data_IF_810302164995
#
_entry.id   IF_810302164995
#
_cell.length_a   1.000
_cell.length_b   1.000
_cell.length_c   1.000
_cell.angle_alpha   90.00
_cell.angle_beta   90.00
_cell.angle_gamma   90.00
#
_symmetry.space_group_name_H-M   'P 1'
#
loop_
_entity.id
_entity.type
_entity.pdbx_description
1 polymer ?
#
# COMPACT_ATOMS: atom_id res chain seq x y z
N UNK A 1 22.64 -25.20 26.14
CA UNK A 1 22.24 -24.24 26.53
C UNK A 1 21.79 -23.78 27.88
N UNK A 2 23.27 -22.43 28.11
CA UNK A 2 23.52 -22.04 29.30
C UNK A 2 21.55 -21.46 29.95
N UNK A 3 21.17 -21.19 31.06
CA UNK A 3 20.02 -20.41 31.31
C UNK A 3 20.23 -19.03 31.11
N UNK A 4 21.48 -18.76 30.98
CA UNK A 4 21.39 -17.07 31.41
C UNK A 4 21.77 -16.57 29.53
N UNK A 5 21.88 -17.23 28.22
CA UNK A 5 21.66 -16.86 27.13
C UNK A 5 20.15 -17.21 26.51
N UNK A 6 19.20 -17.35 27.36
CA UNK A 6 17.57 -17.51 26.80
C UNK A 6 17.02 -16.60 27.70
N UNK A 7 16.41 -15.44 26.47
CA UNK A 7 16.10 -14.49 26.71
C UNK A 7 14.47 -14.62 27.92
N UNK A 8 14.53 -14.01 28.92
CA UNK A 8 13.10 -14.27 29.66
C UNK A 8 12.49 -13.44 29.63
N UNK A 9 11.20 -14.29 29.68
CA UNK A 9 9.77 -14.38 28.88
C UNK A 9 8.48 -13.22 29.91
N UNK A 10 9.40 -12.21 30.85
CA UNK A 10 9.07 -10.98 31.11
C UNK A 10 9.30 -9.83 30.50
N UNK A 11 9.10 -10.10 29.22
CA UNK A 11 9.58 -8.54 28.15
C UNK A 11 10.34 -8.11 27.53
N UNK A 12 10.71 -6.67 26.83
CA UNK A 12 12.05 -6.46 26.96
C UNK A 12 12.87 -5.23 27.55
N UNK A 13 13.38 -5.81 28.42
CA UNK A 13 14.14 -5.26 29.13
C UNK A 13 15.39 -4.00 28.61
N UNK A 14 14.71 -3.71 27.85
CA UNK A 14 15.45 -2.26 27.29
C UNK A 14 15.23 -1.19 27.42
N UNK A 15 15.86 -0.94 29.04
CA UNK A 15 15.74 0.28 29.53
C UNK A 15 17.59 0.70 28.93
N UNK A 16 17.99 0.77 27.99
CA UNK A 16 19.37 0.73 27.18
C UNK A 16 18.59 2.22 26.30
N UNK A 17 19.09 3.52 26.54
CA UNK A 17 18.74 4.71 25.94
C UNK A 17 19.54 4.06 24.53
N UNK A 18 18.47 3.68 23.80
CA UNK A 18 18.91 3.59 21.90
C UNK A 18 19.77 5.19 21.36
N UNK A 19 20.55 5.33 21.12
CA UNK A 19 21.07 6.36 20.05
C UNK A 19 21.37 5.77 18.73
N UNK A 20 21.51 6.69 17.82
CA UNK A 20 22.11 6.18 16.18
C UNK A 20 23.63 5.78 16.89
N UNK A 21 23.91 4.74 15.82
CA UNK A 21 25.49 4.42 16.28
C UNK A 21 25.82 5.71 15.00
N UNK A 22 27.42 5.73 15.82
CA UNK A 22 28.13 6.57 15.43
C UNK A 22 29.26 5.96 14.97
N UNK A 23 30.27 6.94 14.37
CA UNK A 23 31.56 6.46 14.25
C UNK A 23 32.37 5.92 15.21
N UNK A 24 33.34 4.82 15.34
CA UNK A 24 33.91 4.59 16.21
C UNK A 24 33.20 3.45 17.41
N UNK A 25 31.88 2.90 16.89
CA UNK A 25 31.07 2.17 17.99
C UNK A 25 31.09 0.82 17.68
N UNK A 26 31.41 0.32 18.92
CA UNK A 26 31.97 -1.50 18.76
C UNK A 26 30.42 -2.20 18.99
N UNK A 27 30.16 -3.65 17.92
CA UNK A 27 29.33 -3.89 18.00
C UNK A 27 29.73 -5.44 18.62
N UNK A 28 29.21 -6.27 18.69
CA UNK A 28 29.54 -7.88 18.26
C UNK A 28 28.28 -8.46 17.28
N UNK A 29 28.66 -9.28 15.84
CA UNK A 29 27.91 -9.71 14.87
C UNK A 29 28.95 -11.30 15.17
N UNK A 30 27.81 -12.07 14.78
CA UNK A 30 28.21 -13.63 14.93
C UNK A 30 29.47 -14.24 16.12
N UNK A 31 29.76 -13.15 17.26
CA UNK A 31 31.08 -13.65 17.89
C UNK A 31 32.10 -12.95 17.73
N UNK A 32 31.95 -11.95 16.82
CA UNK A 32 33.09 -11.19 16.21
C UNK A 32 33.04 -9.50 16.77
N UNK A 33 33.62 -9.00 17.21
CA UNK A 33 33.94 -7.84 17.72
C UNK A 33 34.19 -6.91 15.93
N UNK A 34 32.93 -5.97 15.65
CA UNK A 34 33.14 -4.68 14.87
C UNK A 34 33.00 -3.43 15.00
N UNK A 35 33.74 -3.08 14.29
CA UNK A 35 33.76 -1.05 14.70
C UNK A 35 33.25 -0.49 13.48
N UNK A 36 32.30 0.37 13.73
CA UNK A 36 31.73 1.47 12.81
C UNK A 36 32.21 2.24 12.55
N UNK A 37 33.39 2.38 10.86
CA UNK A 37 33.76 2.79 10.37
C UNK A 37 32.96 4.44 9.69
N UNK A 38 31.76 4.40 9.89
CA UNK A 38 31.24 5.44 8.95
C UNK A 38 29.58 4.91 9.20
N UNK A 39 28.59 5.74 8.75
CA UNK A 39 27.10 5.86 8.70
C UNK A 39 26.67 6.11 7.05
N UNK A 40 25.94 6.18 6.47
CA UNK A 40 25.44 5.87 5.39
C UNK A 40 23.86 6.39 5.89
N UNK A 41 23.70 7.59 4.99
CA UNK A 41 22.17 8.11 4.80
C UNK A 41 21.59 7.47 3.38
N UNK A 42 20.85 6.28 4.09
CA UNK A 42 19.97 5.57 3.01
C UNK A 42 18.51 5.96 2.62
N UNK A 43 17.87 5.64 1.30
CA UNK A 43 16.39 5.40 1.67
C UNK A 43 15.92 4.44 2.79
N UNK A 44 15.01 4.88 3.36
CA UNK A 44 14.35 4.31 4.61
C UNK A 44 13.75 2.51 3.65
N UNK A 45 13.53 1.34 4.50
CA UNK A 45 13.60 0.61 3.75
C UNK A 45 12.40 -0.49 4.51
N UNK A 46 11.46 -1.08 3.79
CA UNK A 46 10.15 -2.11 3.87
C UNK A 46 10.46 -3.69 3.62
N UNK A 47 10.96 -4.45 4.51
CA UNK A 47 10.76 -3.92 6.30
C UNK A 47 11.98 -3.57 6.66
N UNK A 48 11.72 -2.65 8.01
CA UNK A 48 13.16 -2.24 8.85
C UNK A 48 13.73 -2.42 9.08
N UNK A 49 14.67 -3.48 8.08
CA UNK A 49 16.10 -4.37 8.55
C UNK A 49 17.27 -3.50 8.58
N UNK A 50 18.31 -3.67 9.43
CA UNK A 50 19.52 -3.34 9.17
C UNK A 50 20.44 -2.88 8.07
N UNK A 51 20.76 -2.45 7.38
CA UNK A 51 21.69 -2.43 6.55
C UNK A 51 23.32 -2.47 6.93
N UNK A 52 23.94 -3.49 6.28
CA UNK A 52 25.28 -2.99 6.77
C UNK A 52 26.34 -3.01 5.54
N UNK A 53 27.59 -2.01 5.28
CA UNK A 53 28.21 -2.57 4.61
C UNK A 53 30.00 -3.27 4.92
N UNK A 54 30.41 -3.77 4.49
CA UNK A 54 31.25 -4.56 4.97
C UNK A 54 32.20 -4.89 3.48
N UNK A 55 33.53 -5.38 3.50
CA UNK A 55 34.26 -5.81 2.17
C UNK A 55 34.23 -7.14 2.79
N UNK A 56 33.94 -7.58 1.49
CA UNK A 56 34.04 -8.92 1.06
C UNK A 56 34.89 -9.94 2.15
N UNK A 57 35.80 -9.52 2.35
CA UNK A 57 36.81 -10.17 3.32
C UNK A 57 36.41 -9.87 4.69
N UNK A 58 35.73 -9.30 5.36
CA UNK A 58 34.94 -8.99 6.49
C UNK A 58 33.75 -9.99 6.33
N UNK A 59 32.96 -10.00 5.26
CA UNK A 59 32.17 -10.69 5.06
C UNK A 59 32.01 -12.33 5.38
N UNK A 60 33.32 -12.65 4.62
CA UNK A 60 33.70 -14.14 4.87
C UNK A 60 34.08 -14.57 6.43
N UNK A 61 35.08 -13.56 6.76
CA UNK A 61 34.93 -13.34 8.35
C UNK A 61 33.93 -13.87 9.00
N UNK A 62 33.08 -12.78 8.68
CA UNK A 62 31.73 -12.89 9.54
C UNK A 62 30.71 -14.16 9.54
N UNK A 63 31.25 -14.57 8.51
CA UNK A 63 30.40 -15.77 7.68
C UNK A 63 31.17 -16.84 7.60
N UNK A 64 31.65 -17.59 8.14
CA UNK A 64 32.72 -18.53 8.13
C UNK A 64 31.99 -19.69 6.89
N UNK A 65 31.15 -20.30 7.16
CA UNK A 65 30.04 -21.22 6.98
C UNK A 65 29.62 -20.99 5.11
N UNK A 66 29.54 -19.96 5.08
CA UNK A 66 28.80 -19.16 3.82
C UNK A 66 30.02 -19.18 2.10
N UNK A 67 29.81 -20.19 1.76
CA UNK A 67 30.33 -20.14 0.88
C UNK A 67 29.56 -19.40 -0.87
N UNK A 68 28.52 -19.17 -1.00
CA UNK A 68 27.49 -18.70 -1.57
C UNK A 68 26.42 -17.53 -1.23
N UNK A 69 27.41 -16.46 -1.24
CA UNK A 69 26.91 -15.23 -0.67
C UNK A 69 27.20 -14.24 -1.79
N UNK A 70 27.16 -14.10 -3.05
CA UNK A 70 27.40 -13.14 -3.95
C UNK A 70 25.95 -13.64 -5.28
N UNK A 71 25.12 -12.81 -4.88
CA UNK A 71 23.36 -12.73 -5.27
C UNK A 71 23.89 -11.80 -7.00
N UNK A 72 24.85 -11.12 -7.06
CA UNK A 72 24.25 -10.53 -8.39
C UNK A 72 26.07 -9.27 -7.98
N UNK A 73 26.89 -9.33 -9.09
CA UNK A 73 27.68 -8.24 -9.75
C UNK A 73 27.06 -7.05 -10.42
N UNK A 74 27.89 -6.24 -9.81
CA UNK A 74 27.43 -4.48 -10.26
C UNK A 74 28.74 -4.23 -11.39
N UNK A 75 28.52 -3.63 -12.84
CA UNK A 75 29.26 -3.15 -13.35
C UNK A 75 28.87 -1.65 -14.30
N UNK A 76 30.21 -1.27 -14.21
CA UNK A 76 29.49 0.28 -14.62
C UNK A 76 30.15 0.70 -15.87
N UNK A 77 29.45 0.54 -16.99
CA UNK A 77 30.21 0.74 -18.59
C UNK A 77 31.22 2.01 -18.57
N UNK A 78 32.21 2.07 -19.53
CA UNK A 78 32.69 3.34 -19.72
C UNK A 78 32.02 4.45 -20.76
N UNK A 79 32.86 5.08 -20.85
CA UNK A 79 31.97 6.76 -20.90
C UNK A 79 31.12 6.76 -22.71
N UNK A 80 31.63 5.61 -23.56
CA UNK A 80 30.98 5.41 -25.12
C UNK A 80 30.07 4.05 -25.40
N UNK A 81 30.11 3.20 -24.13
CA UNK A 81 29.16 2.25 -23.99
C UNK A 81 27.94 2.22 -23.02
N UNK A 82 27.09 2.03 -23.88
CA UNK A 82 25.39 1.96 -23.48
C UNK A 82 25.41 0.84 -22.78
N UNK A 83 24.44 1.17 -21.47
CA UNK A 83 24.42 -0.18 -20.75
C UNK A 83 23.59 -1.61 -21.27
N UNK A 84 22.75 -1.32 -22.01
CA UNK A 84 22.45 -2.50 -23.53
C UNK A 84 23.44 -3.58 -23.97
N UNK A 85 24.61 -2.31 -24.67
CA UNK A 85 25.66 -3.13 -25.50
C UNK A 85 26.46 -3.94 -24.25
N UNK A 86 26.93 -3.26 -23.19
CA UNK A 86 27.27 -4.11 -22.20
C UNK A 86 26.47 -5.34 -21.34
N UNK A 87 25.19 -4.95 -21.24
CA UNK A 87 24.49 -6.20 -20.69
C UNK A 87 24.77 -7.23 -21.63
N UNK A 88 24.47 -6.76 -23.28
CA UNK A 88 24.35 -8.30 -24.28
C UNK A 88 24.97 -8.76 -24.03
N UNK A 89 26.93 -7.84 -24.28
CA UNK A 89 28.08 -8.19 -24.50
C UNK A 89 28.72 -9.35 -23.35
N UNK A 90 28.19 -9.11 -22.55
CA UNK A 90 28.53 -9.84 -20.85
C UNK A 90 27.63 -11.07 -20.89
N UNK A 91 26.69 -10.69 -21.55
CA UNK A 91 25.62 -12.40 -21.50
C UNK A 91 26.48 -13.15 -22.67
N UNK A 92 26.56 -12.71 -23.57
CA UNK A 92 27.19 -13.26 -25.13
C UNK A 92 28.72 -14.17 -24.40
N UNK A 93 29.47 -13.50 -23.72
CA UNK A 93 31.12 -13.75 -23.03
C UNK A 93 30.86 -14.89 -22.54
N UNK A 94 29.77 -14.82 -21.09
CA UNK A 94 29.80 -15.18 -19.99
C UNK A 94 28.61 -16.41 -20.12
N UNK A 95 27.52 -16.51 -20.65
CA UNK A 95 26.52 -17.11 -20.49
C UNK A 95 25.54 -16.50 -19.75
N UNK A 96 25.98 -15.68 -19.10
CA UNK A 96 25.39 -15.47 -17.23
C UNK A 96 24.21 -14.21 -17.75
N UNK A 97 23.15 -14.26 -17.41
CA UNK A 97 21.99 -13.37 -16.78
C UNK A 97 22.68 -11.78 -16.78
N UNK A 98 22.62 -10.54 -17.63
CA UNK A 98 22.68 -9.23 -17.62
C UNK A 98 21.99 -8.58 -18.12
N UNK A 99 21.58 -7.79 -17.15
CA UNK A 99 20.53 -6.88 -17.19
C UNK A 99 20.80 -5.52 -16.58
N UNK A 100 20.56 -4.61 -17.28
CA UNK A 100 20.54 -2.76 -16.78
C UNK A 100 19.77 -2.55 -15.70
N UNK A 101 20.22 -1.64 -15.28
CA UNK A 101 19.39 -1.22 -14.09
C UNK A 101 18.40 -1.20 -14.14
N UNK A 102 17.98 -0.20 -14.64
CA UNK A 102 16.14 -0.24 -15.44
C UNK A 102 15.74 -1.53 -15.52
N UNK A 103 16.16 -2.36 -15.63
CA UNK A 103 15.35 -3.51 -16.59
C UNK A 103 15.49 -4.65 -15.09
N UNK A 104 16.59 -4.87 -14.05
CA UNK A 104 16.84 -5.09 -12.72
C UNK A 104 15.51 -4.35 -12.07
N UNK A 105 15.69 -3.15 -11.64
CA UNK A 105 14.27 -2.20 -11.16
C UNK A 105 13.30 -2.87 -11.45
N UNK A 106 12.88 -3.06 -12.77
CA UNK A 106 11.52 -3.79 -13.06
C UNK A 106 11.23 -5.01 -12.85
N UNK A 107 12.48 -6.03 -13.22
CA UNK A 107 12.01 -7.53 -12.39
C UNK A 107 11.75 -7.51 -11.02
N UNK A 108 12.62 -6.71 -10.41
CA UNK A 108 12.61 -6.67 -9.08
C UNK A 108 11.19 -6.74 -8.22
N UNK A 109 10.73 -5.24 -8.76
CA UNK A 109 9.39 -4.67 -8.58
C UNK A 109 8.33 -6.03 -8.74
N UNK A 110 8.20 -6.02 -10.04
CA UNK A 110 7.27 -7.28 -11.06
C UNK A 110 7.85 -8.94 -10.14
N UNK A 111 8.70 -9.15 -9.60
CA UNK A 111 8.50 -10.44 -8.88
C UNK A 111 8.34 -10.11 -7.26
N UNK A 112 8.64 -8.98 -6.54
CA UNK A 112 7.70 -8.55 -5.27
C UNK A 112 6.22 -8.52 -5.43
N UNK A 113 6.18 -8.02 -6.02
CA UNK A 113 4.42 -8.02 -6.57
C UNK A 113 4.07 -9.23 -6.59
N UNK A 114 4.78 -10.84 -7.31
CA UNK A 114 4.07 -11.90 -7.15
C UNK A 114 4.18 -12.83 -6.59
N UNK A 115 5.40 -12.79 -5.82
CA UNK A 115 5.85 -13.38 -4.57
C UNK A 115 6.14 -12.54 -2.89
N UNK A 116 5.57 -11.92 -3.18
CA UNK A 116 5.20 -11.66 -1.43
C UNK A 116 4.23 -11.62 -1.33
N UNK A 117 4.16 -12.03 0.06
CA UNK A 117 2.93 -12.77 1.01
C UNK A 117 2.46 -11.18 1.73
N UNK A 118 3.07 -10.67 1.15
CA UNK A 118 2.89 -8.99 2.96
C UNK A 118 1.91 -8.46 1.67
N UNK A 119 2.23 -8.10 0.10
CA UNK A 119 1.67 -7.61 -0.99
C UNK A 119 0.35 -8.55 -1.24
N UNK A 120 0.38 -9.50 -1.20
CA UNK A 120 -1.52 -10.45 -1.27
C UNK A 120 -2.16 -9.95 -0.18
N UNK A 121 -1.97 -10.33 0.92
CA UNK A 121 -2.64 -9.51 1.91
C UNK A 121 -2.92 -8.35 2.68
N UNK A 122 -1.81 -7.53 1.88
CA UNK A 122 -2.41 -5.92 1.42
C UNK A 122 -3.44 -5.93 0.56
N UNK A 123 -3.87 -6.63 -0.37
CA UNK A 123 -4.70 -6.44 -1.50
C UNK A 123 -5.74 -7.18 -0.80
N UNK A 124 -6.04 -8.34 -0.16
CA UNK A 124 -7.12 -9.38 0.11
C UNK A 124 -8.01 -8.21 1.16
N UNK A 125 -7.00 -7.01 2.18
CA UNK A 125 -7.11 -6.62 3.22
C UNK A 125 -8.10 -4.86 2.26
N UNK A 126 -7.71 -4.35 1.30
CA UNK A 126 -8.15 -3.29 0.58
C UNK A 126 -9.39 -4.06 -0.14
N UNK A 127 -9.55 -5.24 -0.66
CA UNK A 127 -10.80 -5.87 -1.50
C UNK A 127 -11.83 -6.07 0.06
N UNK A 128 -11.35 -6.76 1.25
CA UNK A 128 -12.26 -6.78 1.88
C UNK A 128 -13.10 -5.33 2.29
N UNK A 129 -12.27 -4.51 2.55
CA UNK A 129 -12.57 -3.40 3.44
C UNK A 129 -13.44 -2.63 1.90
N UNK A 130 -13.15 -2.54 0.52
CA UNK A 130 -14.03 -2.43 -0.63
C UNK A 130 -15.82 -2.98 -0.85
N UNK A 131 -15.44 -4.26 -0.13
CA UNK A 131 -16.52 -5.11 -0.06
C UNK A 131 -17.70 -4.90 1.26
N UNK A 132 -16.93 -4.45 2.33
CA UNK A 132 -18.01 -3.96 3.33
C UNK A 132 -18.33 -2.45 2.73
N UNK A 133 -17.50 -1.64 2.44
CA UNK A 133 -17.86 -0.55 1.95
C UNK A 133 -19.12 -0.55 0.79
N UNK A 134 -18.99 -1.52 0.23
CA UNK A 134 -19.92 -1.44 -1.12
C UNK A 134 -21.31 -2.14 -0.50
N UNK A 135 -21.28 -2.93 0.67
CA UNK A 135 -22.23 -3.20 1.69
C UNK A 135 -23.28 -2.79 2.40
N UNK A 136 -22.00 -1.74 2.72
CA UNK A 136 -22.77 -0.83 4.20
C UNK A 136 -23.34 0.51 2.99
N UNK A 137 -22.39 1.13 1.83
CA UNK A 137 -22.97 2.02 1.68
C UNK A 137 -23.87 1.46 0.62
N UNK A 138 -24.38 0.83 -0.11
CA UNK A 138 -25.80 0.30 -0.74
C UNK A 138 -26.47 0.09 0.08
N UNK A 139 -26.53 -0.21 1.55
CA UNK A 139 -27.92 -1.10 2.27
C UNK A 139 -28.40 0.79 2.66
N UNK A 140 -26.92 2.08 3.20
CA UNK A 140 -27.52 2.67 3.72
C UNK A 140 -27.93 3.99 2.36
N UNK A 141 -27.87 3.88 1.56
CA UNK A 141 -28.72 3.73 0.03
C UNK A 141 -29.61 3.75 -0.11
N UNK A 142 -29.91 2.59 0.34
CA UNK A 142 -31.10 2.00 -0.18
C UNK A 142 -32.38 2.47 1.13
N UNK A 143 -32.19 2.30 2.28
CA UNK A 143 -32.89 3.03 3.17
C UNK A 143 -32.80 4.52 2.91
N UNK A 144 -32.04 5.52 2.56
CA UNK A 144 -32.39 6.87 2.73
C UNK A 144 -33.56 6.84 1.42
N UNK A 145 -33.59 6.25 0.16
CA UNK A 145 -34.00 6.26 -0.93
C UNK A 145 -35.81 5.45 -0.18
N UNK A 146 -35.74 5.21 0.44
CA UNK A 146 -36.80 4.33 0.99
C UNK A 146 -37.55 4.84 1.71
N UNK A 147 -36.77 5.54 3.03
CA UNK A 147 -37.61 6.75 3.94
C UNK A 147 -37.65 8.07 2.70
N UNK A 148 -37.82 8.01 1.91
CA UNK A 148 -37.56 8.94 0.96
C UNK A 148 -38.87 8.56 -0.22
N UNK A 149 -39.41 7.33 -0.47
CA UNK A 149 -40.05 7.46 -1.30
C UNK A 149 -41.15 8.29 -1.77
N UNK A 150 -41.97 8.48 -0.72
CA UNK A 150 -43.21 9.52 -0.72
C UNK A 150 -43.04 10.79 -1.22
N UNK A 151 -41.55 11.45 -1.35
CA UNK A 151 -41.30 12.58 -1.43
C UNK A 151 -41.21 12.24 -2.60
N UNK A 152 -39.95 11.33 -3.54
CA UNK A 152 -40.18 11.22 -5.01
C UNK A 152 -41.69 10.81 -5.51
N UNK A 153 -42.67 10.24 -5.07
CA UNK A 153 -43.70 9.98 -5.51
C UNK A 153 -44.52 11.23 -5.91
N UNK A 154 -44.40 12.33 -5.13
CA UNK A 154 -45.27 13.70 -5.09
C UNK A 154 -44.53 14.42 -6.08
N UNK A 155 -42.86 13.94 -5.99
CA UNK A 155 -42.32 15.06 -7.41
C UNK A 155 -42.74 14.55 -8.91
N UNK A 156 -42.71 13.08 -8.48
CA UNK A 156 -43.32 12.29 -9.80
C UNK A 156 -44.98 13.13 -10.48
N UNK A 157 -45.74 12.98 -9.21
CA UNK A 157 -46.84 13.51 -9.31
C UNK A 157 -47.21 15.19 -9.80
N UNK A 158 -46.25 15.67 -9.69
CA UNK A 158 -46.13 17.11 -10.22
C UNK A 158 -45.04 17.29 -11.59
N UNK A 159 -45.44 16.17 -12.27
CA UNK A 159 -44.71 15.82 -13.75
C UNK A 159 -43.07 15.88 -13.58
N UNK A 160 -42.49 15.37 -12.38
CA UNK A 160 -41.15 14.83 -12.70
C UNK A 160 -41.30 13.66 -13.49
N UNK A 161 -40.10 13.36 -14.23
CA UNK A 161 -39.32 12.17 -15.09
C UNK A 161 -38.61 11.30 -14.35
N UNK A 162 -38.87 9.79 -14.69
CA UNK A 162 -37.93 9.27 -13.75
C UNK A 162 -36.85 9.16 -13.89
N UNK A 163 -36.28 9.49 -14.85
CA UNK A 163 -34.32 10.01 -15.07
C UNK A 163 -33.96 11.38 -14.61
N UNK A 164 -35.20 12.12 -14.18
CA UNK A 164 -34.67 13.11 -13.57
C UNK A 164 -34.59 12.88 -11.90
N UNK A 165 -35.38 11.51 -11.38
CA UNK A 165 -35.90 11.31 -10.05
C UNK A 165 -34.09 10.71 -10.19
N UNK A 166 -33.32 9.44 -10.96
CA UNK A 166 -32.57 9.04 -10.77
C UNK A 166 -30.79 10.07 -10.89
N UNK A 167 -31.28 10.61 -11.64
CA UNK A 167 -29.98 11.95 -11.52
C UNK A 167 -30.02 12.50 -10.47
N UNK A 168 -31.00 12.97 -9.63
CA UNK A 168 -30.93 13.52 -8.44
C UNK A 168 -30.34 12.30 -7.39
N UNK A 169 -30.79 11.28 -7.28
CA UNK A 169 -30.06 10.25 -6.20
C UNK A 169 -29.17 10.01 -7.06
N UNK A 170 -28.19 10.13 -7.69
CA UNK A 170 -26.99 9.61 -8.19
C UNK A 170 -25.90 10.96 -7.98
N UNK A 171 -26.90 12.50 -8.05
CA UNK A 171 -26.11 13.26 -7.61
C UNK A 171 -25.44 13.34 -6.07
N UNK A 172 -26.73 13.15 -5.25
CA UNK A 172 -26.34 13.10 -3.95
C UNK A 172 -25.60 11.95 -3.62
N UNK A 173 -25.32 10.92 -4.10
CA UNK A 173 -24.54 9.56 -3.53
C UNK A 173 -22.96 10.24 -4.38
N UNK A 174 -23.16 11.25 -5.24
CA UNK A 174 -21.44 11.78 -6.03
C UNK A 174 -21.32 12.43 -5.20
N UNK A 175 -21.89 13.73 -4.45
CA UNK A 175 -21.64 14.36 -3.28
C UNK A 175 -20.77 13.78 -2.07
N UNK A 176 -21.93 12.52 -1.93
CA UNK A 176 -21.52 11.74 -0.93
C UNK A 176 -19.95 11.21 -0.78
N UNK A 177 -19.99 10.57 -2.06
CA UNK A 177 -18.28 9.90 -2.63
C UNK A 177 -17.45 11.38 -2.51
N UNK A 178 -17.72 12.63 -3.18
CA UNK A 178 -16.50 13.65 -3.15
C UNK A 178 -16.34 13.77 -1.49
N UNK A 179 -17.45 14.03 -0.26
CA UNK A 179 -16.99 14.70 0.84
C UNK A 179 -16.49 13.59 1.64
N UNK A 180 -16.89 12.40 1.43
CA UNK A 180 -16.41 11.05 2.14
C UNK A 180 -15.10 10.77 1.63
N UNK A 181 -14.64 10.77 0.37
CA UNK A 181 -13.00 10.46 0.05
C UNK A 181 -11.97 11.40 0.25
N UNK A 182 -12.50 12.79 0.68
CA UNK A 182 -12.03 13.74 0.91
C UNK A 182 -11.56 13.67 2.45
N UNK A 183 -12.39 12.89 2.89
CA UNK A 183 -12.19 13.09 4.52
C UNK A 183 -11.52 12.14 4.56
N UNK A 184 -11.95 10.79 3.77
CA UNK A 184 -10.97 9.48 4.17
C UNK A 184 -9.34 10.03 3.77
N UNK A 185 -9.14 10.26 2.69
CA UNK A 185 -7.62 10.81 2.36
C UNK A 185 -7.56 11.58 3.53
N UNK A 186 -8.27 12.68 3.63
CA UNK A 186 -7.16 13.79 4.69
C UNK A 186 -7.05 12.85 5.89
N UNK A 187 -7.70 11.94 7.00
CA UNK A 187 -7.72 11.39 7.75
C UNK A 187 -5.95 10.29 7.11
N UNK A 188 -6.24 9.68 6.08
CA UNK A 188 -5.13 8.43 5.96
C UNK A 188 -3.39 9.68 5.94
N UNK A 189 -3.59 10.86 5.25
CA UNK A 189 -2.88 11.78 5.45
C UNK A 189 -2.30 12.25 6.36
N UNK A 190 -2.63 12.43 7.72
CA UNK A 190 -2.57 13.00 9.13
C UNK A 190 -2.27 11.81 9.92
N UNK A 191 -2.74 10.19 9.61
CA UNK A 191 -1.95 9.83 9.75
C UNK A 191 -0.51 9.02 9.64
N UNK A 192 -0.04 9.07 8.18
CA UNK A 192 0.56 8.91 7.51
C UNK A 192 1.48 9.61 7.67
N UNK A 193 1.70 11.03 8.16
CA UNK A 193 2.85 11.87 9.08
C UNK A 193 2.83 11.81 10.19
N UNK A 194 1.57 10.89 10.89
CA UNK A 194 2.33 11.04 11.88
C UNK A 194 3.29 9.31 12.15
N UNK A 195 2.72 8.43 11.96
CA UNK A 195 3.30 7.36 11.23
C UNK A 195 4.93 7.13 10.43
N UNK A 196 4.99 8.76 9.50
CA UNK A 196 6.44 8.87 9.33
C UNK A 196 7.29 9.53 10.48
N UNK A 197 6.60 10.27 11.36
CA UNK A 197 7.57 11.03 12.28
C UNK A 197 8.05 10.06 13.04
N UNK A 198 7.76 8.45 13.12
CA UNK A 198 8.40 7.81 14.35
C UNK A 198 9.36 6.88 13.89
N UNK A 199 9.69 7.62 12.54
CA UNK A 199 11.16 6.87 11.46
C UNK A 199 10.77 5.60 10.97
N UNK A 200 8.90 5.24 11.33
CA UNK A 200 8.71 4.09 10.20
C UNK A 200 8.83 4.44 8.76
N UNK A 201 9.20 3.39 7.46
CA UNK A 201 8.82 3.78 6.20
C UNK A 201 7.22 4.08 5.83
N UNK A 202 6.74 4.89 5.60
CA UNK A 202 5.78 5.63 5.30
C UNK A 202 5.98 6.44 4.48
N UNK A 203 5.25 6.18 3.09
CA UNK A 203 5.21 6.83 1.75
C UNK A 203 4.05 6.93 0.81
N UNK A 204 3.39 7.84 1.18
CA UNK A 204 2.06 8.02 0.19
C UNK A 204 2.49 8.80 -1.25
N UNK A 205 2.26 7.67 -2.10
CA UNK A 205 2.50 7.80 -3.77
C UNK A 205 1.41 9.15 -4.73
N UNK A 206 1.94 9.89 -5.03
CA UNK A 206 0.77 11.33 -5.82
C UNK A 206 -0.42 10.41 -6.57
N UNK A 207 -0.43 9.30 -6.32
CA UNK A 207 -1.58 8.47 -7.48
C UNK A 207 -2.10 7.12 -6.09
N UNK A 208 -1.56 7.64 -5.44
CA UNK A 208 -2.93 6.78 -4.29
C UNK A 208 -4.08 7.01 -3.30
N UNK A 209 -3.96 8.41 -3.84
CA UNK A 209 -4.97 9.07 -3.15
C UNK A 209 -6.38 8.87 -4.19
N UNK A 210 -5.77 9.07 -5.52
CA UNK A 210 -6.75 9.18 -7.06
C UNK A 210 -7.07 7.85 -7.20
N UNK A 211 -6.17 6.39 -7.11
CA UNK A 211 -6.55 5.39 -6.79
C UNK A 211 -7.97 4.89 -6.08
N UNK A 212 -7.94 5.51 -4.99
CA UNK A 212 -8.51 5.22 -3.10
C UNK A 212 -9.98 6.11 -4.19
N UNK A 213 -9.80 7.13 -4.27
CA UNK A 213 -11.32 7.96 -4.64
C UNK A 213 -11.82 7.31 -6.04
N UNK A 214 -11.43 6.62 -7.04
CA UNK A 214 -11.74 5.91 -7.98
C UNK A 214 -12.40 4.48 -7.83
N UNK A 215 -11.86 3.75 -6.62
CA UNK A 215 -12.57 2.66 -5.46
C UNK A 215 -13.71 2.85 -5.24
N UNK A 216 -13.81 4.07 -4.37
CA UNK A 216 -15.01 4.44 -4.01
C UNK A 216 -16.12 4.49 -4.57
N UNK A 217 -15.24 5.76 -5.80
CA UNK A 217 -16.38 6.10 -6.82
C UNK A 217 -16.96 4.90 -7.54
N UNK A 218 -16.34 4.03 -7.82
CA UNK A 218 -16.94 2.47 -8.68
C UNK A 218 -17.98 1.82 -7.25
N UNK A 219 -17.43 1.45 -6.39
CA UNK A 219 -18.37 1.15 -5.44
C UNK A 219 -19.60 2.14 -5.14
N UNK A 220 -19.67 3.02 -4.96
CA UNK A 220 -20.86 3.92 -4.64
C UNK A 220 -21.77 3.98 -5.48
N UNK A 221 -21.56 3.95 -7.15
CA UNK A 221 -21.91 4.29 -8.58
C UNK A 221 -22.70 2.54 -8.71
N UNK A 222 -22.32 1.62 -8.02
CA UNK A 222 -22.83 0.55 -8.62
C UNK A 222 -23.72 0.31 -7.20
N UNK A 223 -23.54 0.54 -6.19
CA UNK A 223 -24.53 0.77 -4.66
C UNK A 223 -25.45 1.26 -5.52
N UNK A 224 -25.50 2.79 -5.67
CA UNK A 224 -26.58 3.36 -5.93
C UNK A 224 -27.61 3.14 -6.91
N UNK A 225 -26.97 2.02 -8.00
CA UNK A 225 -27.62 1.47 -9.26
C UNK A 225 -28.93 0.52 -8.60
N UNK A 226 -28.06 -0.28 -7.56
CA UNK A 226 -29.05 -1.44 -6.68
C UNK A 226 -29.78 -0.66 -6.29
N UNK A 227 -29.55 0.17 -5.59
CA UNK A 227 -30.56 1.51 -4.94
C UNK A 227 -31.61 1.99 -5.09
N UNK A 228 -31.71 2.35 -6.66
CA UNK A 228 -32.45 2.67 -7.41
C UNK A 228 -33.79 2.01 -7.73
N UNK A 229 -33.78 0.70 -7.75
CA UNK A 229 -34.42 -0.01 -8.01
C UNK A 229 -36.14 0.06 -6.99
N UNK A 230 -36.32 0.21 -5.93
CA UNK A 230 -37.39 0.80 -5.28
C UNK A 230 -38.12 2.13 -6.27
N UNK A 231 -37.08 3.14 -6.55
CA UNK A 231 -37.90 4.23 -6.74
C UNK A 231 -38.75 3.94 -8.27
N UNK A 232 -37.90 3.23 -9.06
CA UNK A 232 -38.23 3.12 -10.72
C UNK A 232 -39.47 1.84 -10.74
N UNK A 233 -39.79 1.21 -9.43
CA UNK A 233 -40.86 0.44 -9.06
C UNK A 233 -41.45 1.04 -8.38
N UNK A 234 -41.72 2.24 -8.37
CA UNK A 234 -42.71 3.30 -7.64
C UNK A 234 -44.12 3.13 -8.30
N UNK A 235 -45.19 2.87 -8.20
CA UNK A 235 -46.66 3.11 -9.00
C UNK A 235 -47.12 4.53 -7.93
N UNK A 236 -47.45 5.69 -9.00
CA UNK A 236 -48.41 7.10 -8.36
C UNK A 236 -49.25 6.72 -7.38
N UNK A 237 -49.94 5.92 -6.97
CA UNK A 237 -50.91 5.56 -6.11
C UNK A 237 -50.38 5.30 -5.08
N UNK A 238 -49.45 5.15 -4.72
CA UNK A 238 -48.99 4.73 -3.31
C UNK A 238 -48.74 5.98 -2.39
N UNK A 239 -49.34 7.44 -2.74
CA UNK A 239 -49.70 8.45 -2.54
C UNK A 239 -51.27 8.54 -2.05
N UNK A 240 -52.04 8.09 -2.64
CA UNK A 240 -53.81 7.55 -2.49
C UNK A 240 -54.12 6.49 -1.18
N UNK A 241 -53.32 5.28 -1.48
CA UNK A 241 -53.79 3.87 -1.09
C UNK A 241 -53.49 4.23 0.55
N UNK A 242 -53.00 4.76 1.61
CA UNK A 242 -52.81 4.59 3.10
C UNK A 242 -53.89 6.15 3.61
N UNK A 243 -55.27 5.71 3.85
CA UNK A 243 -56.10 6.43 4.64
C UNK A 243 -56.06 5.66 5.75
#
# INVERSE_FOLDING_TARGET
>A
MYTKDMWPYDGVHLNVPTRKLQYGDTLIINDKRVVVSGVSSTIPRFPPRPLMYTTQSNFKRLNPGENRYITFIMAKAEKNISAADLARNITKQTGLKAVTDNAFKKETVLWYLKNSEDVGDMINMVILAMLVGFGVTGVMLYMFTYENLRQYAVLKAMGASNRQLVMMVFTQAFIGVIIGSGIGIGVCALLGESVASADFPFRMMWFAPLLGFFGVWIVSITAALISIRPVLSMEPGIVFSQR
#
